data_IF_862431077296
#
_entry.id   IF_862431077296
#
_cell.length_a   1.000
_cell.length_b   1.000
_cell.length_c   1.000
_cell.angle_alpha   90.00
_cell.angle_beta   90.00
_cell.angle_gamma   90.00
#
_symmetry.space_group_name_H-M   'P 1'
#
loop_
_entity.id
_entity.type
_entity.pdbx_description
1 polymer ?
#
# COMPACT_ATOMS: atom_id res chain seq x y z
N UNK A 1 9.58 -18.24 10.03
CA UNK A 1 10.37 -17.60 8.53
C UNK A 1 11.46 -16.40 8.70
N UNK A 2 12.49 -16.29 8.49
CA UNK A 2 13.54 -15.40 8.15
C UNK A 2 12.59 -14.64 6.50
N UNK A 3 12.31 -13.62 6.88
CA UNK A 3 11.67 -12.61 6.09
C UNK A 3 12.82 -12.02 5.11
N UNK A 4 12.66 -12.30 3.84
CA UNK A 4 13.32 -12.01 2.96
C UNK A 4 12.84 -10.38 2.37
N UNK A 5 13.71 -9.26 2.31
CA UNK A 5 12.69 -8.33 1.93
C UNK A 5 13.87 -7.12 1.37
N UNK A 6 13.56 -6.99 -0.02
CA UNK A 6 14.54 -5.71 -0.71
C UNK A 6 13.65 -4.30 -0.55
N UNK A 7 14.57 -3.66 0.13
CA UNK A 7 13.95 -1.61 0.54
C UNK A 7 14.53 -1.19 -0.62
N UNK A 8 13.86 -0.08 -0.73
CA UNK A 8 14.22 0.90 -1.60
C UNK A 8 15.00 2.22 -0.46
N UNK A 9 16.34 3.02 -0.76
CA UNK A 9 16.58 3.79 -0.49
C UNK A 9 16.57 5.74 -1.62
N UNK A 10 16.45 6.32 -0.52
CA UNK A 10 17.15 7.70 -1.05
C UNK A 10 17.70 8.12 -0.66
N UNK A 11 18.94 8.64 -1.58
CA UNK A 11 20.20 9.50 -1.63
C UNK A 11 20.13 10.49 -1.46
N UNK A 12 20.92 11.51 -0.66
CA UNK A 12 21.16 12.52 -0.57
C UNK A 12 20.73 13.26 -2.18
N UNK A 13 21.37 13.03 -2.75
CA UNK A 13 21.35 13.54 -5.15
C UNK A 13 19.82 12.95 -5.45
N UNK A 14 18.78 12.46 -4.44
CA UNK A 14 17.46 12.11 -4.80
C UNK A 14 17.59 10.93 -5.62
N UNK A 15 18.55 10.14 -5.64
CA UNK A 15 18.37 8.97 -6.13
C UNK A 15 18.10 7.84 -5.54
N UNK A 16 16.90 6.94 -6.47
CA UNK A 16 16.39 5.91 -5.59
C UNK A 16 16.72 4.42 -6.26
N UNK A 17 17.62 3.88 -5.20
CA UNK A 17 17.96 2.30 -5.38
C UNK A 17 17.69 1.61 -5.04
N UNK A 18 17.16 0.35 -5.14
CA UNK A 18 17.08 -1.07 -4.25
C UNK A 18 18.14 -1.44 -3.29
N UNK A 19 18.19 -1.84 -2.26
CA UNK A 19 18.85 -2.47 -1.77
C UNK A 19 19.25 -4.11 -2.31
N UNK A 20 20.06 -4.74 -1.41
CA UNK A 20 20.04 -6.16 -1.61
C UNK A 20 18.93 -6.93 -0.79
N UNK A 21 18.94 -7.70 -0.73
CA UNK A 21 18.06 -9.10 -0.08
C UNK A 21 18.39 -8.75 1.22
N UNK A 22 18.00 -8.52 2.11
CA UNK A 22 18.15 -7.72 3.50
C UNK A 22 17.35 -9.59 4.45
N UNK A 23 17.94 -9.68 5.11
CA UNK A 23 17.73 -11.33 6.23
C UNK A 23 17.94 -10.71 7.19
N UNK A 24 17.01 -11.04 8.26
CA UNK A 24 17.07 -10.86 9.99
C UNK A 24 15.93 -10.30 10.14
N UNK A 25 17.05 -9.00 10.80
CA UNK A 25 16.55 -7.44 11.50
C UNK A 25 15.86 -6.60 10.24
N UNK A 26 14.93 -6.37 10.00
CA UNK A 26 14.48 -5.42 8.55
C UNK A 26 14.72 -3.59 9.72
N UNK A 27 15.50 -2.78 9.09
CA UNK A 27 15.49 -1.41 9.62
C UNK A 27 14.08 -1.08 9.29
N UNK A 28 13.99 0.29 10.08
CA UNK A 28 12.51 1.28 10.27
C UNK A 28 12.35 1.17 8.83
N UNK A 29 11.26 1.24 7.83
CA UNK A 29 10.81 1.44 7.24
C UNK A 29 9.76 2.35 6.49
N UNK A 30 9.13 2.87 5.44
CA UNK A 30 8.12 3.09 5.18
C UNK A 30 7.38 2.41 3.94
N UNK A 31 5.89 2.43 4.05
CA UNK A 31 5.51 1.50 3.06
C UNK A 31 4.54 2.06 2.41
N UNK A 32 4.45 2.24 0.62
CA UNK A 32 3.72 2.75 -0.26
C UNK A 32 2.52 1.60 -0.25
N UNK A 33 1.19 2.28 0.25
CA UNK A 33 0.06 1.88 -0.65
C UNK A 33 -0.45 2.39 -1.56
N UNK A 34 -0.97 2.03 -2.74
CA UNK A 34 -1.37 2.67 -4.37
C UNK A 34 -2.20 1.62 -5.03
N UNK A 35 -2.44 2.13 -6.03
CA UNK A 35 -3.33 1.70 -7.31
C UNK A 35 -2.59 1.17 -8.23
N UNK A 36 -2.21 0.17 -8.72
CA UNK A 36 -1.61 -0.01 -10.34
C UNK A 36 -1.60 0.61 -11.26
N UNK A 37 -1.24 1.29 -12.37
CA UNK A 37 -0.99 1.88 -13.59
C UNK A 37 -1.69 0.70 -14.74
N UNK A 38 -1.71 1.37 -15.77
CA UNK A 38 -1.51 0.20 -17.01
C UNK A 38 0.10 -0.38 -16.70
N UNK A 39 0.10 -1.90 -16.84
CA UNK A 39 1.53 -2.31 -17.04
C UNK A 39 2.81 -1.72 -17.64
N UNK A 40 2.36 -0.56 -18.97
CA UNK A 40 3.30 0.41 -19.29
C UNK A 40 4.00 1.14 -18.50
N UNK A 41 3.11 1.73 -17.84
CA UNK A 41 3.54 2.61 -16.71
C UNK A 41 3.74 2.21 -15.76
N UNK A 42 3.76 0.92 -15.00
CA UNK A 42 4.17 0.87 -13.60
C UNK A 42 5.21 0.09 -13.73
N UNK A 43 6.18 0.41 -12.70
CA UNK A 43 8.01 0.41 -12.59
C UNK A 43 7.43 -0.92 -11.44
N UNK A 44 8.33 -2.11 -12.25
CA UNK A 44 8.68 -3.09 -11.68
C UNK A 44 10.54 -3.54 -11.04
N UNK A 45 10.64 -4.46 -10.89
CA UNK A 45 11.56 -4.69 -10.18
C UNK A 45 12.83 -4.65 -11.23
N UNK A 46 12.87 -5.21 -12.12
CA UNK A 46 13.67 -5.13 -13.44
C UNK A 46 13.94 -3.63 -13.78
N UNK A 47 12.62 -2.66 -13.95
CA UNK A 47 12.60 -1.59 -14.23
C UNK A 47 14.04 -0.81 -13.45
N UNK A 48 13.79 -0.93 -12.07
CA UNK A 48 14.34 -0.58 -11.08
C UNK A 48 16.26 -1.25 -10.97
N UNK A 49 16.26 -2.34 -11.66
CA UNK A 49 17.75 -2.80 -11.10
C UNK A 49 18.06 -2.23 -12.89
N UNK A 50 17.66 -2.32 -13.85
CA UNK A 50 17.74 -1.53 -15.08
C UNK A 50 18.35 -0.37 -15.34
N UNK A 51 17.79 0.38 -14.73
CA UNK A 51 17.59 1.62 -13.98
C UNK A 51 16.69 2.68 -15.45
N UNK A 52 15.96 1.63 -16.25
CA UNK A 52 14.95 2.13 -16.96
C UNK A 52 13.42 3.02 -16.25
N UNK A 53 13.37 2.78 -15.30
CA UNK A 53 12.28 3.23 -14.23
C UNK A 53 12.18 4.58 -14.33
N UNK A 54 12.86 4.89 -14.26
CA UNK A 54 12.85 6.77 -14.00
C UNK A 54 11.87 7.56 -15.18
N UNK A 55 12.00 6.89 -16.61
CA UNK A 55 11.50 7.57 -17.68
C UNK A 55 10.06 6.84 -17.20
N UNK A 56 9.66 6.27 -16.60
CA UNK A 56 8.16 5.39 -16.44
C UNK A 56 6.66 6.22 -15.81
N UNK A 57 5.70 6.49 -15.88
CA UNK A 57 4.77 7.45 -14.84
C UNK A 57 4.42 6.84 -13.65
N UNK A 58 4.59 5.72 -13.60
CA UNK A 58 4.88 5.09 -12.07
C UNK A 58 5.56 5.07 -11.24
N UNK A 59 6.74 6.11 -11.51
CA UNK A 59 8.32 6.53 -10.93
C UNK A 59 7.64 7.34 -10.18
N UNK A 60 6.21 7.98 -10.46
CA UNK A 60 5.97 9.18 -9.75
C UNK A 60 5.60 9.42 -8.00
N UNK A 61 4.80 8.01 -7.94
CA UNK A 61 4.76 7.68 -6.80
C UNK A 61 5.59 7.16 -6.01
N UNK A 62 6.80 6.15 -6.66
CA UNK A 62 7.90 5.87 -5.96
C UNK A 62 8.78 6.69 -5.26
N UNK A 63 9.24 8.26 -6.04
CA UNK A 63 9.83 9.07 -5.33
C UNK A 63 8.77 10.09 -4.69
N UNK A 64 7.68 9.79 -4.82
CA UNK A 64 6.58 10.57 -3.48
C UNK A 64 6.53 9.71 -2.30
N UNK A 65 7.02 8.42 -2.13
CA UNK A 65 7.36 7.58 -0.86
C UNK A 65 8.31 7.70 -0.68
N UNK A 66 9.58 8.14 -0.94
CA UNK A 66 10.96 7.97 -0.66
C UNK A 66 11.49 9.27 -0.07
N UNK A 67 10.58 10.86 -0.81
CA UNK A 67 10.66 11.61 -0.36
C UNK A 67 9.67 12.02 1.33
N UNK A 68 8.34 11.80 1.06
CA UNK A 68 7.94 11.54 2.27
C UNK A 68 8.71 11.01 3.50
N UNK A 69 9.18 9.53 2.97
CA UNK A 69 9.78 8.78 4.38
C UNK A 69 10.91 9.61 4.48
N UNK A 70 11.66 9.91 3.26
CA UNK A 70 13.31 10.97 4.50
C UNK A 70 12.58 12.34 4.99
N UNK A 71 11.36 13.07 4.52
CA UNK A 71 10.66 13.87 5.64
C UNK A 71 10.48 13.19 6.86
N UNK A 72 9.97 12.39 6.96
CA UNK A 72 9.82 11.69 8.40
C UNK A 72 11.24 10.80 9.46
N UNK A 73 12.19 11.06 8.45
CA UNK A 73 13.48 10.43 9.11
C UNK A 73 13.81 8.93 8.69
N UNK A 74 12.81 8.72 7.77
CA UNK A 74 13.08 6.95 7.16
C UNK A 74 13.67 7.09 6.38
N UNK A 75 14.91 6.65 6.53
CA UNK A 75 16.23 6.18 5.41
C UNK A 75 15.47 5.37 4.13
N UNK A 76 14.90 3.99 4.89
CA UNK A 76 14.64 2.98 3.58
C UNK A 76 12.46 2.96 3.54
N UNK A 77 12.01 2.98 2.32
CA UNK A 77 10.93 2.34 2.23
C UNK A 77 10.44 1.11 0.96
N UNK A 78 9.67 1.34 1.36
CA UNK A 78 9.03 -0.28 -0.47
C UNK A 78 7.29 -0.12 -0.52
N UNK A 79 8.05 -0.75 -1.76
CA UNK A 79 6.87 -1.00 -2.71
C UNK A 79 6.65 -1.95 -2.97
N UNK A 80 5.44 -2.27 -3.40
CA UNK A 80 5.26 -4.43 -3.68
C UNK A 80 5.47 -3.95 -5.45
N UNK A 81 5.47 -3.30 -6.65
CA UNK A 81 5.70 -2.78 -7.60
C UNK A 81 7.24 -3.63 -8.21
N UNK A 82 7.92 -2.88 -7.28
CA UNK A 82 9.44 -3.13 -7.64
C UNK A 82 10.61 -3.47 -6.26
N UNK A 83 9.94 -3.91 -5.00
CA UNK A 83 10.32 -4.34 -3.86
C UNK A 83 10.93 -6.06 -4.20
N UNK A 84 9.77 -6.01 -5.20
CA UNK A 84 9.34 -7.91 -5.37
C UNK A 84 9.42 -8.29 -6.36
N UNK A 85 10.72 -9.03 -6.87
CA UNK A 85 10.73 -9.95 -8.53
C UNK A 85 9.45 -10.66 -8.81
N UNK A 86 8.50 -10.36 -9.15
CA UNK A 86 7.83 -11.07 -9.45
C UNK A 86 7.77 -11.93 -10.82
N UNK A 87 8.88 -12.25 -11.45
CA UNK A 87 9.43 -13.21 -12.03
C UNK A 87 9.79 -14.57 -11.88
N UNK A 88 10.59 -14.23 -10.13
CA UNK A 88 10.74 -15.24 -9.30
C UNK A 88 9.27 -15.83 -8.72
N UNK A 89 8.92 -17.15 -9.03
CA UNK A 89 7.62 -17.98 -8.30
C UNK A 89 7.72 -17.54 -7.02
N UNK A 90 8.95 -18.38 -6.19
CA UNK A 90 9.58 -18.62 -4.64
C UNK A 90 9.40 -17.39 -3.91
N UNK A 91 9.65 -16.11 -4.58
CA UNK A 91 10.06 -15.32 -3.93
C UNK A 91 8.71 -14.01 -3.80
N UNK A 92 7.77 -14.63 -4.74
CA UNK A 92 6.15 -14.17 -5.13
C UNK A 92 5.37 -14.71 -4.53
N UNK A 93 5.77 -16.08 -3.77
CA UNK A 93 5.28 -17.10 -2.69
C UNK A 93 5.55 -16.27 -1.20
N UNK A 94 6.28 -16.20 -1.18
CA UNK A 94 7.07 -15.53 0.09
C UNK A 94 6.57 -14.70 0.92
N UNK A 95 6.39 -13.52 -0.94
CA UNK A 95 6.31 -12.30 -0.58
C UNK A 95 4.51 -12.35 -0.11
N UNK A 96 4.14 -12.64 -1.13
CA UNK A 96 2.48 -12.59 -0.72
C UNK A 96 2.26 -12.81 1.08
N UNK A 97 2.80 -14.06 1.08
CA UNK A 97 2.78 -15.11 2.62
C UNK A 97 3.09 -13.94 3.92
N UNK A 98 3.72 -12.81 3.22
CA UNK A 98 5.10 -11.68 4.12
C UNK A 98 4.26 -10.93 4.39
N UNK A 99 3.23 -10.08 2.77
CA UNK A 99 2.72 -8.54 2.78
C UNK A 99 2.09 -8.24 4.37
N UNK A 100 1.07 -8.81 4.59
CA UNK A 100 0.22 -8.08 6.17
C UNK A 100 1.49 -7.74 6.98
N UNK A 101 2.54 -8.67 7.05
CA UNK A 101 3.30 -8.38 8.44
C UNK A 101 4.04 -7.34 7.98
N UNK A 102 4.63 -7.51 6.66
CA UNK A 102 5.59 -6.08 6.26
C UNK A 102 4.98 -5.09 6.21
N UNK A 103 3.42 -4.99 6.01
CA UNK A 103 2.51 -3.32 6.52
C UNK A 103 2.38 -3.03 7.63
N UNK A 104 2.64 -4.00 8.56
CA UNK A 104 2.06 -4.44 10.12
C UNK A 104 3.26 -3.95 10.85
N UNK A 105 4.57 -4.29 10.44
CA UNK A 105 5.71 -3.72 10.90
C UNK A 105 6.29 -2.47 10.26
N UNK A 106 5.65 -1.77 9.16
CA UNK A 106 6.23 -0.78 8.74
C UNK A 106 6.02 0.86 9.94
N UNK A 107 6.48 1.67 9.71
CA UNK A 107 6.81 3.12 10.65
C UNK A 107 6.06 3.70 10.06
N UNK A 108 5.58 3.84 8.42
CA UNK A 108 4.61 4.49 8.06
C UNK A 108 3.82 4.20 6.85
N UNK A 109 2.55 3.29 6.77
CA UNK A 109 1.57 3.63 5.42
C UNK A 109 1.82 4.60 5.32
N UNK A 110 2.14 5.13 3.39
CA UNK A 110 2.13 6.52 3.12
C UNK A 110 0.81 5.86 1.74
N UNK A 111 -0.75 5.94 2.17
CA UNK A 111 -1.37 5.95 0.97
C UNK A 111 -1.37 6.82 -0.33
N UNK A 112 -1.64 6.67 -1.54
CA UNK A 112 -0.87 7.84 -2.69
C UNK A 112 -2.32 7.15 -3.37
N UNK A 113 -3.41 8.54 -3.16
CA UNK A 113 -4.63 8.07 -3.97
C UNK A 113 -4.38 9.28 -5.60
N UNK A 114 -4.22 8.20 -6.68
CA UNK A 114 -3.48 8.85 -7.82
C UNK A 114 -4.76 9.53 -9.11
N UNK A 115 -6.16 9.31 -8.16
CA UNK A 115 -7.70 9.55 -8.30
C UNK A 115 -8.10 10.62 -7.43
N UNK A 116 -7.66 11.19 -6.45
CA UNK A 116 -8.04 12.09 -5.51
C UNK A 116 -6.87 12.99 -5.94
N UNK A 117 -7.86 14.81 -5.98
CA UNK A 117 -6.75 15.70 -6.72
C UNK A 117 -7.47 16.93 -5.22
N UNK A 118 -6.10 17.51 -4.83
CA UNK A 118 -6.41 18.42 -3.79
C UNK A 118 -5.12 19.53 -4.24
N UNK A 119 -5.40 20.35 -5.17
CA UNK A 119 -3.89 21.20 -5.07
C UNK A 119 -3.92 21.89 -4.12
N UNK A 120 -2.46 22.57 -3.81
CA UNK A 120 -2.37 23.37 -2.30
C UNK A 120 -2.85 24.48 -3.19
N UNK A 121 -4.16 24.91 -2.19
CA UNK A 121 -4.56 26.72 -2.64
C UNK A 121 -3.79 27.13 -1.64
N UNK A 122 -3.94 28.57 -2.71
CA UNK A 122 -3.74 30.36 -1.98
C UNK A 122 -5.06 30.54 -1.33
N UNK A 123 -4.94 31.01 -0.07
CA UNK A 123 -5.46 31.00 1.33
C UNK A 123 -7.26 31.67 0.42
N UNK A 124 -7.74 32.04 -0.91
CA UNK A 124 -8.69 32.65 -1.44
C UNK A 124 -10.01 32.36 -1.69
N UNK A 125 -9.48 30.57 -1.79
CA UNK A 125 -10.89 30.17 -2.48
C UNK A 125 -11.53 28.48 -1.70
N UNK A 126 -12.33 29.38 -0.88
CA UNK A 126 -12.87 27.38 -0.35
C UNK A 126 -14.26 27.25 -1.12
N UNK A 127 -14.13 27.38 -2.27
CA UNK A 127 -15.43 26.41 -3.20
C UNK A 127 -14.35 25.19 -3.53
N UNK A 128 -13.02 25.26 -2.85
CA UNK A 128 -12.47 23.87 -3.59
C UNK A 128 -12.15 23.39 -2.05
N UNK A 129 -12.74 23.03 -1.28
CA UNK A 129 -13.06 22.48 0.16
C UNK A 129 -13.55 21.27 -0.02
N UNK A 130 -14.81 21.51 -0.86
CA UNK A 130 -16.02 20.24 -1.10
C UNK A 130 -15.25 19.24 -1.97
N UNK A 131 -13.95 19.17 -2.97
CA UNK A 131 -14.23 18.46 -3.69
C UNK A 131 -13.19 17.30 -4.14
N UNK A 132 -12.23 17.33 -3.01
CA UNK A 132 -11.60 16.07 -2.91
C UNK A 132 -12.21 15.10 -2.12
N UNK A 133 -13.07 15.59 -1.01
CA UNK A 133 -14.07 14.52 -0.04
C UNK A 133 -15.06 13.68 -0.94
N UNK A 134 -15.66 14.49 -2.10
CA UNK A 134 -16.30 13.12 -2.70
C UNK A 134 -15.81 11.89 -4.02
N UNK A 135 -14.10 13.22 -4.38
CA UNK A 135 -13.26 11.83 -4.91
C UNK A 135 -12.97 10.60 -4.35
N UNK A 136 -12.55 11.00 -2.91
CA UNK A 136 -11.91 10.13 -1.52
C UNK A 136 -12.81 9.02 -1.84
N UNK A 137 -14.17 9.22 -1.50
CA UNK A 137 -15.29 8.21 -1.16
C UNK A 137 -15.57 7.63 -2.51
N UNK A 138 -15.37 8.01 -3.33
CA UNK A 138 -14.92 6.91 -4.96
C UNK A 138 -13.85 6.43 -5.41
N UNK A 139 -12.68 6.83 -4.52
CA UNK A 139 -11.25 6.59 -4.79
C UNK A 139 -11.40 5.01 -5.03
N UNK A 140 -10.71 4.17 -6.28
CA UNK A 140 -10.82 3.00 -6.53
C UNK A 140 -9.63 2.23 -5.98
N UNK A 141 -8.74 3.12 -4.70
CA UNK A 141 -8.10 2.66 -3.83
C UNK A 141 -9.38 1.68 -2.66
N UNK A 142 -10.35 2.41 -2.44
CA UNK A 142 -11.11 1.68 -1.65
C UNK A 142 -11.64 0.19 -2.50
N UNK A 143 -11.56 -0.14 -3.44
CA UNK A 143 -12.44 -1.20 -4.26
C UNK A 143 -11.13 -2.11 -4.67
N UNK A 144 -9.90 -1.68 -4.07
CA UNK A 144 -8.91 -2.78 -4.29
C UNK A 144 -8.66 -4.34 -3.68
N UNK A 145 -8.59 -5.08 -3.95
CA UNK A 145 -8.65 -6.39 -2.63
C UNK A 145 -7.81 -6.63 -1.69
N UNK A 146 -6.28 -6.23 -2.53
CA UNK A 146 -4.98 -5.91 -2.32
C UNK A 146 -5.09 -4.78 -0.56
N UNK A 147 -5.28 -3.79 -0.96
CA UNK A 147 -5.44 -2.63 0.05
C UNK A 147 -6.11 -2.37 1.32
N UNK A 148 -6.95 -3.63 1.18
CA UNK A 148 -7.68 -4.50 2.68
C UNK A 148 -6.43 -4.43 3.35
N UNK A 149 -5.71 -5.14 3.25
CA UNK A 149 -4.24 -5.56 4.77
C UNK A 149 -3.76 -4.48 4.49
N UNK A 150 -3.33 -3.58 3.36
CA UNK A 150 -2.81 -2.38 3.75
C UNK A 150 -3.12 -0.60 4.46
N UNK A 151 -4.94 -1.30 4.48
CA UNK A 151 -5.31 -0.05 5.29
C UNK A 151 -5.12 -1.09 7.21
N UNK A 152 -5.58 -2.29 6.82
CA UNK A 152 -5.47 -2.78 7.92
C UNK A 152 -4.72 -3.21 8.98
N UNK A 153 -3.79 -3.62 8.47
CA UNK A 153 -2.23 -3.90 9.13
C UNK A 153 -1.89 -3.48 9.56
N UNK A 154 -1.16 -1.80 8.71
CA UNK A 154 -0.41 -0.81 9.72
C UNK A 154 -0.91 -0.07 10.72
N UNK A 155 -0.17 0.15 12.03
CA UNK A 155 -0.14 0.86 12.97
C UNK A 155 -0.32 2.80 12.28
N UNK A 156 0.00 3.09 11.54
CA UNK A 156 -0.05 4.43 11.08
C UNK A 156 -0.42 4.40 9.81
N UNK A 157 -1.30 4.88 9.22
CA UNK A 157 -1.45 4.96 7.84
C UNK A 157 -2.21 6.60 7.00
N UNK A 158 -1.33 7.26 6.45
CA UNK A 158 -1.39 8.45 6.30
C UNK A 158 -2.21 8.81 4.55
N UNK A 159 -3.00 9.36 4.41
CA UNK A 159 -3.85 9.36 2.91
C UNK A 159 -3.31 10.74 2.31
N UNK A 160 -2.25 10.58 0.94
CA UNK A 160 -2.73 11.67 -0.23
C UNK A 160 -2.73 11.58 -1.14
N UNK A 161 -3.59 12.83 -1.66
CA UNK A 161 -4.32 13.30 -3.12
C UNK A 161 -2.45 12.45 -4.50
N UNK A 162 -3.30 13.10 -5.31
CA UNK A 162 -2.23 12.98 -6.55
C UNK A 162 -1.02 13.64 -6.03
N UNK A 163 -1.46 14.85 -6.20
CA UNK A 163 -0.19 16.51 -5.53
C UNK A 163 0.71 15.86 -4.63
N UNK A 164 0.30 14.66 -3.93
CA UNK A 164 1.41 14.93 -2.78
C UNK A 164 0.50 15.24 -1.19
N UNK A 165 -0.29 15.83 -1.56
CA UNK A 165 -1.21 16.35 -0.35
C UNK A 165 -1.59 15.78 0.38
N UNK A 166 -1.31 15.77 1.78
CA UNK A 166 -2.14 15.06 3.02
C UNK A 166 -3.42 15.73 3.09
N UNK A 167 -4.53 14.20 3.18
CA UNK A 167 -5.81 14.17 3.24
C UNK A 167 -6.34 14.28 4.75
N UNK A 168 -5.51 13.27 5.30
CA UNK A 168 -5.67 13.04 6.80
C UNK A 168 -5.26 11.66 7.24
N UNK A 169 -5.36 10.99 8.11
CA UNK A 169 -4.85 9.56 8.49
C UNK A 169 -5.74 8.47 8.90
N UNK A 170 -5.73 7.34 9.36
CA UNK A 170 -6.72 6.47 9.53
C UNK A 170 -6.86 6.91 11.10
N UNK A 171 -7.27 7.68 11.70
CA UNK A 171 -7.48 8.26 12.79
C UNK A 171 -8.54 9.08 12.62
N UNK A 172 -8.18 10.06 12.16
CA UNK A 172 -9.27 11.41 11.57
C UNK A 172 -10.12 11.10 10.31
N UNK A 173 -10.05 10.20 9.57
CA UNK A 173 -10.86 9.41 8.55
C UNK A 173 -11.52 8.40 9.00
N UNK A 174 -10.99 8.23 10.22
CA UNK A 174 -11.94 6.68 10.49
C UNK A 174 -13.22 5.89 10.16
N UNK A 175 -13.92 7.16 11.39
CA UNK A 175 -15.28 6.89 10.66
C UNK A 175 -16.07 7.13 9.10
N UNK A 176 -15.46 8.27 8.23
CA UNK A 176 -15.46 8.20 7.18
C UNK A 176 -14.91 6.63 6.49
N UNK A 177 -13.72 5.98 6.43
CA UNK A 177 -13.19 4.62 6.13
C UNK A 177 -14.22 3.57 6.42
N UNK A 178 -14.57 3.50 7.27
CA UNK A 178 -15.59 2.91 8.07
C UNK A 178 -16.97 2.75 7.63
N UNK A 179 -17.71 4.28 6.78
CA UNK A 179 -18.70 4.33 6.22
C UNK A 179 -18.72 3.48 4.37
N UNK A 180 -17.23 4.00 4.22
CA UNK A 180 -16.41 3.54 2.87
C UNK A 180 -17.06 2.07 2.65
N UNK A 181 -16.08 1.25 3.97
CA UNK A 181 -15.68 -0.12 3.48
C UNK A 181 -16.39 -1.33 4.53
N UNK A 182 -17.10 -0.81 5.33
CA UNK A 182 -17.79 -1.44 6.13
C UNK A 182 -16.82 -1.65 7.76
N UNK A 183 -16.00 -1.74 7.40
CA UNK A 183 -14.42 -2.03 8.37
C UNK A 183 -15.11 -1.64 9.59
N UNK A 184 -15.13 -1.83 11.19
CA UNK A 184 -15.60 -1.37 11.97
C UNK A 184 -14.40 -0.02 13.05
N UNK A 185 -14.49 0.68 13.16
CA UNK A 185 -13.57 2.12 13.56
C UNK A 185 -12.10 1.60 14.83
N UNK A 186 -13.21 0.02 15.31
CA UNK A 186 -12.35 -0.36 16.35
C UNK A 186 -11.08 -1.36 15.60
N UNK A 187 -11.37 -1.73 14.58
CA UNK A 187 -10.24 -2.74 13.64
C UNK A 187 -9.52 -1.63 13.07
N UNK A 188 -9.97 -0.64 12.57
CA UNK A 188 -8.91 0.69 11.63
C UNK A 188 -8.20 1.28 12.98
N UNK A 189 -8.47 1.54 14.31
CA UNK A 189 -7.61 1.29 15.07
C UNK A 189 -7.07 0.77 15.82
N UNK A 190 -6.52 -0.34 15.22
CA UNK A 190 -5.51 -1.56 15.66
C UNK A 190 -6.25 -2.75 16.66
N UNK A 191 -7.29 -2.59 17.09
CA UNK A 191 -7.95 -4.12 17.55
C UNK A 191 -7.83 -5.06 16.85
N UNK A 192 -7.54 -5.90 18.26
CA UNK A 192 -6.61 -7.38 17.32
C UNK A 192 -7.90 -8.06 16.44
N UNK A 193 -7.44 -8.36 15.53
CA UNK A 193 -8.19 -8.91 14.57
C UNK A 193 -8.84 -10.48 14.93
N UNK A 194 -8.10 -11.04 15.98
CA UNK A 194 -8.94 -12.52 16.60
C UNK A 194 -10.23 -11.99 17.08
N UNK A 195 -10.74 -10.69 17.28
CA UNK A 195 -11.78 -10.44 18.57
C UNK A 195 -12.89 -10.40 17.46
N UNK A 196 -12.78 -10.19 16.24
CA UNK A 196 -13.71 -10.09 15.41
C UNK A 196 -13.70 -11.70 14.43
N UNK A 197 -15.28 -12.08 14.46
CA UNK A 197 -15.50 -12.97 13.69
C UNK A 197 -14.88 -13.49 12.73
N UNK A 198 -14.55 -14.60 12.46
CA UNK A 198 -14.38 -14.86 10.54
C UNK A 198 -15.07 -14.71 9.72
N UNK A 199 -16.13 -14.37 9.09
CA UNK A 199 -18.05 -14.29 8.86
C UNK A 199 -17.26 -12.45 8.65
N UNK A 200 -17.35 -11.79 9.65
CA UNK A 200 -17.05 -10.46 9.78
C UNK A 200 -15.37 -10.10 9.15
N UNK A 201 -14.42 -11.02 9.54
CA UNK A 201 -13.36 -10.61 8.90
C UNK A 201 -13.21 -10.64 7.15
N UNK A 202 -14.11 -11.52 6.55
CA UNK A 202 -14.42 -11.84 5.21
C UNK A 202 -15.12 -10.92 4.98
N UNK A 203 -16.03 -10.57 5.03
CA UNK A 203 -17.02 -9.55 4.64
C UNK A 203 -16.35 -8.61 4.55
N UNK A 204 -15.40 -7.60 4.89
CA UNK A 204 -14.74 -6.35 4.20
C UNK A 204 -14.12 -6.52 3.21
N UNK A 205 -13.92 -7.73 2.67
CA UNK A 205 -13.75 -7.60 0.92
C UNK A 205 -14.69 -7.63 0.24
N UNK A 206 -16.34 -7.47 0.53
CA UNK A 206 -17.20 -7.21 -0.63
C UNK A 206 -17.25 -6.47 -1.59
N UNK A 207 -16.80 -5.29 -1.37
CA UNK A 207 -17.09 -4.36 -2.29
C UNK A 207 -15.72 -4.44 -3.03
N UNK A 208 -14.56 -5.09 -2.80
CA UNK A 208 -13.34 -4.91 -3.02
C UNK A 208 -13.26 -6.30 -4.69
N UNK A 209 -12.12 -5.42 -5.56
CA UNK A 209 -12.06 -6.90 -6.90
C UNK A 209 -10.64 -6.75 -6.66
N UNK A 210 -10.37 -7.55 -7.59
CA UNK A 210 -8.66 -8.25 -7.96
C UNK A 210 -8.72 -8.48 -9.41
N UNK A 211 -7.52 -8.46 -10.00
CA UNK A 211 -7.03 -8.60 -11.22
C UNK A 211 -7.39 -10.11 -11.39
N UNK A 212 -6.51 -10.67 -10.25
CA UNK A 212 -6.48 -12.25 -10.31
C UNK A 212 -7.71 -12.84 -9.77
N UNK A 213 -8.23 -14.02 -9.78
CA UNK A 213 -9.08 -14.18 -8.90
C UNK A 213 -8.72 -15.08 -7.89
N UNK A 214 -7.84 -15.77 -7.59
CA UNK A 214 -6.69 -16.08 -6.46
C UNK A 214 -6.50 -15.33 -5.76
N UNK A 215 -6.46 -13.58 -6.43
CA UNK A 215 -6.11 -12.83 -5.20
C UNK A 215 -7.09 -12.48 -4.35
N UNK A 216 -8.53 -13.10 -4.71
CA UNK A 216 -9.50 -12.68 -3.19
C UNK A 216 -9.15 -13.14 -2.41
N UNK A 217 -8.45 -14.10 -2.29
CA UNK A 217 -8.42 -15.51 -1.12
C UNK A 217 -7.23 -14.86 -0.84
N UNK A 218 -5.77 -15.15 -1.77
CA UNK A 218 -4.45 -14.34 -1.11
C UNK A 218 -4.29 -13.03 -0.52
N UNK A 219 -5.11 -12.01 -0.92
CA UNK A 219 -5.31 -10.61 -0.06
C UNK A 219 -5.77 -10.81 1.51
N UNK A 220 -6.21 -11.91 1.66
CA UNK A 220 -6.86 -12.22 3.03
C UNK A 220 -6.09 -12.94 3.87
N UNK A 221 -5.20 -13.16 3.90
CA UNK A 221 -3.91 -14.26 4.37
C UNK A 221 -3.35 -13.98 5.98
N UNK A 222 -2.86 -12.86 5.62
CA UNK A 222 -2.89 -12.32 6.69
C UNK A 222 -3.62 -11.87 7.58
N UNK A 223 -5.30 -11.75 7.28
CA UNK A 223 -6.25 -11.38 8.26
C UNK A 223 -7.13 -11.87 8.44
N UNK A 224 -6.85 -13.69 7.88
CA UNK A 224 -7.53 -14.46 8.82
C UNK A 224 -6.30 -15.16 9.65
N UNK A 225 -5.43 -15.01 9.64
CA UNK A 225 -4.00 -15.13 10.13
C UNK A 225 -3.63 -16.79 9.42
N UNK A 226 -2.98 -17.18 8.17
CA UNK A 226 -2.94 -18.48 7.20
C UNK A 226 -2.24 -18.09 6.69
N UNK A 227 -1.40 -19.04 6.06
CA UNK A 227 0.05 -19.11 5.30
C UNK A 227 -0.66 -20.23 3.94
N UNK A 228 -0.72 -20.19 3.19
CA UNK A 228 -0.87 -21.13 1.71
C UNK A 228 0.14 -20.92 0.71
N UNK A 229 0.41 -22.37 0.28
CA UNK A 229 1.13 -22.41 -1.08
C UNK A 229 0.06 -21.25 -2.25
N UNK A 230 0.98 -20.12 -3.10
CA UNK A 230 0.25 -20.02 -4.25
C UNK A 230 0.49 -20.77 -5.15
N UNK A 231 -1.05 -21.10 -6.22
CA UNK A 231 -1.19 -21.74 -7.13
C UNK A 231 -1.98 -21.10 -7.97
N UNK A 232 -1.46 -19.94 -9.14
CA UNK A 232 -2.56 -19.31 -9.90
C UNK A 232 -3.04 -19.94 -11.13
N UNK A 233 -4.00 -20.06 -11.26
CA UNK A 233 -4.80 -20.96 -12.51
C UNK A 233 -6.11 -21.64 -12.21
N UNK A 234 -6.04 -21.86 -10.67
CA UNK A 234 -7.36 -22.58 -10.42
C UNK A 234 -8.84 -22.00 -10.11
N UNK A 235 -8.98 -20.61 -10.18
CA UNK A 235 -9.88 -20.34 -10.15
C UNK A 235 -9.97 -19.49 -8.48
N UNK A 236 -11.53 -19.22 -8.24
CA UNK A 236 -11.47 -19.09 -7.30
C UNK A 236 -12.06 -19.55 -5.87
#
# INVERSE_FOLDING_TARGET
MIQAMRLLVLNDSSEISLTGELLGEIPRYAILSHTWGPATEEVNFKDMTDGTGIKKPGYDKIRFCGEHAKRDGLHYFWVDSCCIDKSNSTELSEAINSMFRWYQTAAKCYVYLADVSRPSLNASDRSRQLSWESAFEKSRWFTRGWTLQELVAPASVEFFSKEGVVLGDKQSLGRWISDITGIPVQALHGRDLPSFSMAERLSWQECRETTREEDKAYSLLGICGVHMPLIFGEGR
#
